data_IF_919672520579
#
_entry.id   IF_919672520579
#
_cell.length_a   1.000
_cell.length_b   1.000
_cell.length_c   1.000
_cell.angle_alpha   90.00
_cell.angle_beta   90.00
_cell.angle_gamma   90.00
#
_symmetry.space_group_name_H-M   'P 1'
#
loop_
_entity.id
_entity.type
_entity.pdbx_description
1 polymer ?
#
# COMPACT_ATOMS: atom_id res chain seq x y z
N UNK A 1 -2.05 -30.54 28.79
CA UNK A 1 -3.13 -30.29 27.54
C UNK A 1 -2.97 -28.68 27.51
N UNK A 2 -2.61 -27.73 26.39
CA UNK A 2 -2.79 -26.66 26.36
C UNK A 2 -3.06 -26.56 25.14
N UNK A 3 -4.40 -26.32 24.78
CA UNK A 3 -4.99 -25.84 23.49
C UNK A 3 -4.14 -24.15 23.12
N UNK A 4 -3.08 -25.05 22.28
CA UNK A 4 -2.43 -23.73 21.48
C UNK A 4 -3.75 -23.27 20.22
N UNK A 5 -4.55 -21.56 20.30
CA UNK A 5 -5.81 -21.34 19.58
C UNK A 5 -4.64 -20.89 17.89
N UNK A 6 -5.85 -22.15 17.57
CA UNK A 6 -5.65 -21.77 15.70
C UNK A 6 -6.01 -20.35 15.44
N UNK A 7 -5.27 -19.22 15.02
CA UNK A 7 -5.99 -18.21 14.31
C UNK A 7 -6.65 -18.59 13.24
N UNK A 8 -7.94 -18.86 13.92
CA UNK A 8 -9.47 -18.67 13.11
C UNK A 8 -9.77 -17.29 12.69
N UNK A 9 -9.24 -16.10 11.87
CA UNK A 9 -9.67 -15.71 11.63
C UNK A 9 -11.34 -15.29 11.25
N UNK A 10 -12.42 -15.85 12.27
CA UNK A 10 -13.63 -15.44 11.82
C UNK A 10 -14.04 -14.64 11.28
N UNK A 11 -15.20 -13.94 10.23
CA UNK A 11 -15.60 -13.15 9.97
C UNK A 11 -16.41 -12.12 10.78
N UNK A 12 -16.76 -12.69 11.76
CA UNK A 12 -17.74 -12.41 13.04
C UNK A 12 -17.95 -12.06 14.20
N UNK A 13 -16.33 -11.56 14.36
CA UNK A 13 -16.18 -10.84 15.95
C UNK A 13 -15.21 -9.50 15.81
N UNK A 14 -16.25 -8.67 15.15
CA UNK A 14 -15.92 -6.99 15.67
C UNK A 14 -15.93 -6.92 17.01
N UNK A 15 -14.92 -6.53 17.58
CA UNK A 15 -15.30 -6.23 19.25
C UNK A 15 -15.76 -4.74 18.94
N UNK A 16 -16.74 -4.96 19.52
CA UNK A 16 -17.44 -3.90 20.33
C UNK A 16 -17.40 -3.72 21.28
N UNK A 17 -16.60 -2.54 21.13
CA UNK A 17 -15.68 -1.66 22.41
C UNK A 17 -15.02 -0.75 22.03
N UNK A 18 -14.56 0.44 22.74
CA UNK A 18 -14.46 1.82 22.04
C UNK A 18 -12.93 1.36 21.18
N UNK A 19 -12.81 1.46 20.62
CA UNK A 19 -11.58 1.42 19.59
C UNK A 19 -10.55 2.64 20.56
N UNK A 20 -9.59 2.08 21.03
CA UNK A 20 -8.75 3.33 21.22
C UNK A 20 -7.80 3.68 19.98
N UNK A 21 -7.81 5.08 19.55
CA UNK A 21 -7.58 5.76 18.54
C UNK A 21 -5.98 6.93 19.06
N UNK A 22 -4.92 6.51 18.25
CA UNK A 22 -4.04 7.40 18.47
C UNK A 22 -3.88 8.44 17.32
N UNK A 23 -3.45 9.41 17.86
CA UNK A 23 -3.20 10.67 16.55
C UNK A 23 -1.72 11.03 17.07
N UNK A 24 -1.23 11.57 16.13
CA UNK A 24 0.10 11.54 15.73
C UNK A 24 0.47 13.49 16.34
N UNK A 25 1.30 13.58 16.96
CA UNK A 25 1.55 15.11 17.08
C UNK A 25 1.81 15.56 16.06
N UNK A 26 1.73 16.89 16.10
CA UNK A 26 1.74 17.90 14.48
C UNK A 26 3.22 18.39 14.93
N UNK A 27 4.00 18.26 15.29
CA UNK A 27 4.85 18.91 15.75
C UNK A 27 6.08 18.08 15.28
N UNK A 28 5.66 16.71 14.58
CA UNK A 28 6.42 15.48 14.38
C UNK A 28 6.75 15.55 12.71
N UNK A 29 5.56 16.77 12.02
CA UNK A 29 5.59 16.82 10.70
C UNK A 29 6.10 18.18 10.45
N UNK A 30 6.56 18.67 11.00
CA UNK A 30 7.28 20.49 11.05
C UNK A 30 8.45 19.72 10.51
N UNK A 31 9.27 21.01 9.21
CA UNK A 31 10.34 20.90 7.92
C UNK A 31 10.79 19.53 7.61
N UNK A 32 9.46 18.81 7.33
CA UNK A 32 9.92 17.56 6.47
C UNK A 32 10.58 17.95 5.20
N UNK A 33 11.30 17.33 4.85
CA UNK A 33 11.83 17.77 3.31
C UNK A 33 10.98 17.46 2.11
N UNK A 34 10.98 18.65 1.51
CA UNK A 34 10.08 18.79 0.16
C UNK A 34 8.59 18.58 0.24
N UNK A 35 8.30 18.77 1.64
CA UNK A 35 6.92 18.57 2.21
C UNK A 35 6.46 19.70 2.53
N UNK A 36 6.25 20.58 1.03
CA UNK A 36 4.93 22.50 1.62
C UNK A 36 3.79 21.93 2.36
N UNK A 37 2.83 21.23 1.76
CA UNK A 37 2.09 20.85 1.76
C UNK A 37 0.93 20.98 2.90
N UNK A 38 -0.42 21.97 2.81
CA UNK A 38 -1.14 22.22 3.91
C UNK A 38 -1.84 20.48 4.30
N UNK A 39 -2.01 20.59 5.30
CA UNK A 39 -2.95 19.06 5.81
C UNK A 39 -4.21 19.86 5.44
N UNK A 40 -5.22 18.93 4.84
CA UNK A 40 -6.65 18.66 5.39
C UNK A 40 -7.46 17.48 6.22
N UNK A 41 -8.39 17.42 6.28
CA UNK A 41 -8.97 16.29 7.30
C UNK A 41 -10.55 16.07 7.14
N UNK A 42 -10.74 15.21 6.83
CA UNK A 42 -12.19 14.70 7.03
C UNK A 42 -12.44 13.81 8.05
N UNK A 43 -13.20 14.16 9.36
CA UNK A 43 -13.95 12.67 10.46
C UNK A 43 -14.99 11.82 9.92
N UNK A 44 -14.88 10.67 9.56
CA UNK A 44 -15.98 9.44 9.12
C UNK A 44 -16.19 9.08 10.44
N UNK A 45 -16.95 8.68 10.60
CA UNK A 45 -17.94 7.48 11.41
C UNK A 45 -17.92 6.41 11.50
N UNK A 46 -16.88 4.95 12.16
CA UNK A 46 -17.06 4.35 11.72
C UNK A 46 -18.41 3.28 12.07
N UNK A 47 -18.41 2.00 11.10
CA UNK A 47 -19.89 1.17 11.61
C UNK A 47 -19.16 0.49 12.55
N UNK A 48 -18.66 1.23 13.58
CA UNK A 48 -18.57 0.36 15.19
C UNK A 48 -18.59 1.61 16.12
N UNK A 49 -19.17 2.99 15.46
CA UNK A 49 -19.61 3.89 16.09
C UNK A 49 -18.63 4.92 16.70
N UNK A 50 -17.36 4.85 16.31
CA UNK A 50 -15.88 5.62 16.36
C UNK A 50 -16.12 6.53 15.36
N UNK A 51 -15.27 7.97 15.88
CA UNK A 51 -14.87 8.95 14.81
C UNK A 51 -13.42 8.97 14.37
N UNK A 52 -13.13 8.55 13.21
CA UNK A 52 -11.38 8.25 12.82
C UNK A 52 -11.46 9.89 11.90
N UNK A 53 -10.14 10.87 12.15
CA UNK A 53 -10.25 11.68 11.60
C UNK A 53 -8.87 10.83 10.25
N UNK A 54 -9.32 11.24 9.15
CA UNK A 54 -8.56 10.82 8.18
C UNK A 54 -7.92 12.29 7.26
N UNK A 55 -6.52 12.40 7.18
CA UNK A 55 -5.69 13.05 6.66
C UNK A 55 -5.64 13.47 4.71
N UNK A 56 -5.92 14.19 4.20
CA UNK A 56 -5.63 14.09 2.83
C UNK A 56 -4.80 15.64 2.32
N UNK A 57 -3.97 15.09 1.27
CA UNK A 57 -3.69 16.76 0.72
C UNK A 57 -4.71 17.07 -0.41
N UNK A 58 -4.75 18.20 -0.65
CA UNK A 58 -5.84 18.65 -2.04
C UNK A 58 -4.93 20.09 -2.52
N UNK A 59 -4.39 20.05 -3.19
CA UNK A 59 -3.87 20.75 -4.37
C UNK A 59 -3.76 21.00 -5.44
N UNK A 60 -3.42 21.89 -5.78
CA UNK A 60 -3.73 22.41 -7.64
C UNK A 60 -5.27 23.19 -7.78
N UNK A 61 -5.45 23.37 -9.15
CA UNK A 61 -6.74 24.40 -9.14
C UNK A 61 -8.19 23.48 -8.41
N UNK A 62 -8.81 24.05 -7.83
CA UNK A 62 -10.36 23.57 -7.71
C UNK A 62 -10.72 22.50 -8.19
N UNK A 63 -11.03 23.30 -9.53
CA UNK A 63 -11.97 23.06 -11.15
C UNK A 63 -11.02 22.35 -12.04
N UNK A 64 -10.46 22.17 -11.59
CA UNK A 64 -8.92 21.41 -12.34
C UNK A 64 -9.19 19.35 -12.07
N UNK A 65 -8.95 18.72 -13.52
CA UNK A 65 -9.79 17.07 -13.21
C UNK A 65 -8.82 16.51 -12.04
N UNK A 66 -9.75 15.80 -11.15
CA UNK A 66 -9.36 14.86 -9.98
C UNK A 66 -8.59 14.07 -10.30
N UNK A 67 -7.57 14.18 -9.52
CA UNK A 67 -6.05 12.94 -9.37
C UNK A 67 -6.23 12.53 -7.74
N UNK A 68 -6.74 11.17 -7.71
CA UNK A 68 -6.64 10.01 -6.71
C UNK A 68 -5.43 9.76 -6.37
N UNK A 69 -4.44 9.93 -5.37
CA UNK A 69 -3.24 9.25 -5.38
C UNK A 69 -3.09 8.50 -4.06
N UNK A 70 -3.27 7.11 -4.43
CA UNK A 70 -3.74 6.28 -3.14
C UNK A 70 -2.09 5.64 -2.89
N UNK A 71 -1.53 5.95 -1.69
CA UNK A 71 -0.28 5.17 -1.30
C UNK A 71 -0.03 4.27 -0.66
N UNK A 72 0.71 2.65 -0.47
CA UNK A 72 0.53 1.81 0.18
C UNK A 72 1.41 1.49 1.24
N UNK A 73 2.10 0.21 1.84
CA UNK A 73 2.80 0.07 2.77
C UNK A 73 3.99 0.14 3.06
N UNK A 74 5.03 0.44 3.92
CA UNK A 74 4.35 1.31 4.89
C UNK A 74 4.33 2.93 4.87
N UNK A 75 4.43 3.42 3.95
CA UNK A 75 4.65 5.08 3.34
C UNK A 75 3.68 5.52 3.60
N UNK A 76 3.40 6.83 3.31
CA UNK A 76 1.93 7.98 3.36
C UNK A 76 2.08 8.61 2.50
N UNK A 77 1.01 10.02 1.98
CA UNK A 77 1.35 10.68 1.23
C UNK A 77 2.47 11.56 1.14
N UNK A 78 3.32 11.02 1.97
CA UNK A 78 4.80 11.91 1.79
C UNK A 78 5.31 11.49 0.31
N UNK A 79 5.05 9.79 0.27
CA UNK A 79 5.36 9.31 -1.04
C UNK A 79 5.46 10.04 -1.96
N UNK A 80 4.20 10.65 -2.10
CA UNK A 80 3.87 12.00 -3.70
C UNK A 80 4.46 13.26 -3.85
N UNK A 81 5.30 13.51 -2.47
CA UNK A 81 5.81 14.50 -2.58
C UNK A 81 6.29 15.60 -4.22
N UNK A 82 7.04 14.70 -5.05
CA UNK A 82 7.66 14.87 -5.82
C UNK A 82 6.39 14.67 -7.26
N UNK A 83 5.97 14.06 -6.59
CA UNK A 83 4.64 13.73 -8.02
C UNK A 83 3.38 14.84 -8.35
N UNK A 84 2.98 15.13 -7.22
CA UNK A 84 2.03 16.35 -6.88
C UNK A 84 2.53 17.54 -7.89
N UNK A 85 3.71 18.03 -7.43
CA UNK A 85 4.04 19.49 -8.32
C UNK A 85 4.14 19.35 -9.87
N UNK A 86 3.87 18.27 -10.38
CA UNK A 86 4.68 18.15 -11.57
C UNK A 86 2.66 17.85 -12.79
N UNK A 87 1.71 17.12 -11.96
CA UNK A 87 0.26 17.22 -11.72
C UNK A 87 -0.63 18.45 -11.60
N UNK A 88 0.18 19.67 -10.37
CA UNK A 88 -0.89 20.46 -10.82
C UNK A 88 -0.18 21.94 -11.27
N UNK A 89 1.05 21.57 -12.11
CA UNK A 89 1.42 22.32 -13.07
C UNK A 89 0.57 21.92 -14.03
N UNK A 90 0.40 20.92 -14.91
CA UNK A 90 -0.28 20.33 -15.69
C UNK A 90 -2.13 20.85 -15.70
N UNK A 91 -2.37 21.33 -14.60
CA UNK A 91 -3.78 21.96 -14.43
C UNK A 91 -4.35 21.07 -13.73
N UNK A 92 -4.00 20.13 -13.10
CA UNK A 92 -5.16 19.35 -12.25
C UNK A 92 -5.24 19.35 -10.90
N UNK A 93 -6.14 18.79 -10.15
CA UNK A 93 -6.33 18.84 -8.78
C UNK A 93 -6.22 17.41 -8.43
N UNK A 94 -5.30 17.62 -6.98
CA UNK A 94 -4.38 16.31 -6.53
C UNK A 94 -4.81 15.87 -5.37
N UNK A 95 -5.27 14.74 -5.12
CA UNK A 95 -6.29 14.28 -3.75
C UNK A 95 -4.94 13.19 -3.59
N UNK A 96 -4.34 13.53 -2.30
CA UNK A 96 -3.65 12.43 -1.67
C UNK A 96 -3.85 11.86 -0.16
N UNK A 97 -4.84 11.09 -0.11
CA UNK A 97 -4.87 10.54 1.86
C UNK A 97 -3.78 9.65 2.29
N UNK A 98 -3.98 10.12 3.93
CA UNK A 98 -3.44 9.14 4.71
C UNK A 98 -4.46 7.69 4.53
N UNK A 99 -4.00 6.75 4.53
CA UNK A 99 -4.50 5.39 5.05
C UNK A 99 -4.64 5.36 6.36
N UNK A 100 -6.13 4.37 6.88
CA UNK A 100 -6.15 4.71 8.50
C UNK A 100 -4.84 3.48 9.11
N UNK A 101 -4.26 4.59 9.87
CA UNK A 101 -3.18 3.93 10.41
C UNK A 101 -1.89 4.40 9.90
N UNK A 102 -2.00 4.93 9.24
CA UNK A 102 -0.73 5.86 8.10
C UNK A 102 -0.62 7.48 8.39
N UNK A 103 0.50 8.06 8.15
CA UNK A 103 0.66 9.81 7.95
C UNK A 103 0.29 10.54 8.80
N UNK A 104 -1.12 11.00 8.88
CA UNK A 104 -1.33 12.11 9.94
C UNK A 104 -2.81 11.44 10.29
N UNK A 105 -3.15 10.87 9.27
CA UNK A 105 -4.70 9.71 9.62
C UNK A 105 -4.48 9.65 11.14
N UNK A 106 -5.81 9.07 11.86
CA UNK A 106 -5.57 8.90 13.40
C UNK A 106 -5.40 7.05 12.99
N UNK A 107 -4.90 6.45 14.07
CA UNK A 107 -4.59 5.25 14.04
C UNK A 107 -5.20 4.20 15.25
N UNK A 108 -5.85 3.59 14.82
CA UNK A 108 -5.99 2.09 15.73
C UNK A 108 -5.33 1.76 16.41
N UNK A 109 -5.09 1.81 17.96
CA UNK A 109 -4.54 1.08 18.71
C UNK A 109 -3.87 -0.61 18.73
N UNK A 110 -4.59 -1.06 18.53
CA UNK A 110 -4.25 -2.52 18.63
C UNK A 110 -4.63 -3.21 16.74
N UNK A 111 -3.61 -4.08 16.30
CA UNK A 111 -3.88 -4.56 14.99
C UNK A 111 -4.83 -5.24 14.81
N UNK A 112 -5.85 -5.75 15.56
CA UNK A 112 -6.56 -6.59 15.35
C UNK A 112 -7.78 -5.35 14.76
N UNK A 113 -7.71 -4.02 15.47
CA UNK A 113 -8.54 -3.16 14.45
C UNK A 113 -8.65 -3.00 13.24
N UNK A 114 -7.59 -3.40 12.18
CA UNK A 114 -6.98 -3.39 11.40
C UNK A 114 -7.34 -4.96 10.51
N UNK A 115 -8.35 -4.35 9.38
CA UNK A 115 -8.45 -5.40 8.14
C UNK A 115 -8.36 -4.86 6.53
N UNK A 116 -7.94 -5.74 5.82
CA UNK A 116 -8.73 -5.39 4.41
C UNK A 116 -9.82 -4.63 4.45
N UNK A 117 -10.74 -5.54 4.63
CA UNK A 117 -12.16 -4.68 4.43
C UNK A 117 -12.57 -3.16 5.02
N UNK A 118 -12.23 -3.02 6.06
CA UNK A 118 -12.07 -2.26 7.34
C UNK A 118 -11.42 -0.98 6.47
N UNK A 119 -10.41 -1.23 5.60
CA UNK A 119 -9.62 -0.19 5.22
C UNK A 119 -10.42 0.74 3.78
N UNK A 120 -11.35 -0.40 3.08
CA UNK A 120 -12.18 -0.50 2.10
C UNK A 120 -13.17 0.83 2.55
N UNK A 121 -13.82 0.29 3.82
CA UNK A 121 -14.80 0.90 4.18
C UNK A 121 -14.59 2.27 4.72
N UNK A 122 -13.45 2.17 5.20
CA UNK A 122 -13.10 3.84 5.87
C UNK A 122 -13.16 4.83 4.74
N UNK A 123 -12.08 4.26 3.68
CA UNK A 123 -11.91 4.82 2.56
C UNK A 123 -13.09 5.37 1.53
N UNK A 124 -14.17 4.11 1.63
CA UNK A 124 -15.51 4.40 1.02
C UNK A 124 -16.08 5.64 1.50
N UNK A 125 -16.08 5.59 2.85
CA UNK A 125 -16.77 6.73 4.07
C UNK A 125 -16.04 7.85 3.62
N UNK A 126 -14.79 8.24 3.80
CA UNK A 126 -13.83 9.02 3.49
C UNK A 126 -14.32 9.65 2.21
N UNK A 127 -14.14 8.92 1.27
CA UNK A 127 -14.81 9.45 -0.44
C UNK A 127 -16.31 9.86 -0.73
N UNK A 128 -16.92 9.43 0.42
CA UNK A 128 -18.48 9.97 0.06
C UNK A 128 -18.42 11.17 1.04
N UNK A 129 -17.77 11.36 1.96
CA UNK A 129 -17.71 12.63 3.15
C UNK A 129 -17.11 14.11 2.19
N UNK A 130 -16.57 13.42 1.20
CA UNK A 130 -15.66 14.79 0.33
C UNK A 130 -16.36 14.63 -1.10
N UNK A 131 -17.48 13.64 -1.22
CA UNK A 131 -18.52 14.19 -2.59
C UNK A 131 -17.03 14.19 -3.77
N UNK A 132 -16.44 13.29 -3.96
CA UNK A 132 -15.24 13.54 -4.91
C UNK A 132 -15.93 12.39 -6.41
N UNK A 133 -15.99 13.53 -7.72
CA UNK A 133 -16.36 12.25 -8.33
C UNK A 133 -15.35 12.84 -9.86
N UNK A 134 -15.76 11.87 -10.89
CA UNK A 134 -14.61 12.02 -12.44
C UNK A 134 -13.66 11.97 -12.05
N UNK A 135 -12.99 11.11 -10.89
CA UNK A 135 -11.55 11.15 -10.51
C UNK A 135 -10.62 9.82 -11.80
N UNK A 136 -9.65 10.54 -11.73
CA UNK A 136 -8.72 9.53 -12.18
C UNK A 136 -7.31 9.08 -10.76
N UNK A 137 -8.19 7.53 -11.01
CA UNK A 137 -7.42 6.89 -9.63
C UNK A 137 -5.88 6.42 -10.32
N UNK A 138 -5.22 6.86 -9.02
CA UNK A 138 -3.95 6.28 -9.27
C UNK A 138 -3.44 5.54 -7.73
N UNK A 139 -3.38 4.05 -8.15
CA UNK A 139 -3.00 3.14 -6.96
C UNK A 139 -1.56 2.52 -7.10
N UNK A 140 -0.98 2.70 -5.93
CA UNK A 140 0.61 1.19 -5.78
C UNK A 140 0.16 0.63 -4.56
N UNK A 141 0.92 -0.45 -4.66
CA UNK A 141 0.72 -1.69 -3.40
C UNK A 141 -0.21 -1.46 -2.65
N UNK A 142 -0.92 -1.77 -1.45
CA UNK A 142 -1.88 -1.37 -0.67
C UNK A 142 -3.03 -0.02 -0.92
N UNK A 143 -2.40 0.67 -1.60
CA UNK A 143 -3.16 1.74 -2.27
C UNK A 143 -3.63 1.49 -3.51
N UNK A 144 -3.47 0.64 -4.00
CA UNK A 144 -4.18 -0.01 -5.11
C UNK A 144 -4.86 -0.86 -5.02
N UNK A 145 -4.85 -1.90 -3.62
CA UNK A 145 -5.95 -2.84 -3.59
C UNK A 145 -6.93 -2.10 -2.30
N UNK A 146 -6.67 -1.24 -2.17
CA UNK A 146 -8.01 -0.47 -1.54
C UNK A 146 -9.03 0.22 -2.07
N UNK A 147 -8.19 0.77 -3.42
CA UNK A 147 -8.69 1.76 -4.63
C UNK A 147 -9.17 1.16 -5.72
N UNK A 148 -8.76 0.24 -5.81
CA UNK A 148 -9.37 -1.16 -7.20
C UNK A 148 -10.48 -1.50 -6.40
N UNK A 149 -11.01 -1.99 -4.75
CA UNK A 149 -11.81 -2.07 -4.27
C UNK A 149 -13.26 -1.30 -4.10
N UNK A 150 -12.28 0.43 -4.01
CA UNK A 150 -12.92 1.37 -3.58
C UNK A 150 -13.76 1.97 -5.51
N UNK A 151 -12.90 1.68 -6.81
CA UNK A 151 -13.80 1.26 -7.51
C UNK A 151 -14.54 0.46 -7.89
N UNK A 152 -14.62 -0.66 -7.62
CA UNK A 152 -15.89 -1.82 -7.41
C UNK A 152 -16.65 -0.77 -6.88
N UNK A 153 -16.61 -0.60 -5.96
CA UNK A 153 -18.04 -0.26 -4.68
C UNK A 153 -18.81 0.91 -5.23
N UNK A 154 -18.03 1.92 -5.59
CA UNK A 154 -18.52 3.68 -6.01
C UNK A 154 -17.84 3.49 -7.67
N UNK A 155 -18.73 3.14 -8.20
CA UNK A 155 -17.92 2.94 -9.87
C UNK A 155 -18.52 4.24 -10.59
N UNK A 156 -19.37 5.04 -10.51
CA UNK A 156 -19.58 6.52 -10.89
C UNK A 156 -18.80 6.91 -10.62
N UNK A 157 -17.78 7.31 -9.34
CA UNK A 157 -17.24 8.55 -9.16
C UNK A 157 -16.01 8.34 -10.02
N UNK A 158 -15.25 7.03 -10.72
CA UNK A 158 -14.24 6.99 -11.27
C UNK A 158 -14.43 7.43 -12.77
N UNK A 159 -13.45 8.00 -13.03
CA UNK A 159 -13.37 7.93 -14.72
C UNK A 159 -12.88 7.15 -15.47
N UNK A 160 -11.28 7.20 -14.79
CA UNK A 160 -10.43 6.65 -15.17
C UNK A 160 -9.16 5.45 -14.02
N UNK A 161 -8.97 4.48 -14.76
CA UNK A 161 -8.01 4.19 -13.62
C UNK A 161 -6.46 3.74 -13.79
N UNK A 162 -5.62 3.89 -13.23
CA UNK A 162 -4.09 3.81 -13.31
C UNK A 162 -3.81 3.12 -11.98
N UNK A 163 -2.78 2.17 -12.68
CA UNK A 163 -2.31 1.25 -11.49
C UNK A 163 -0.61 1.16 -11.44
N UNK A 164 -0.05 0.71 -11.23
CA UNK A 164 1.47 0.85 -10.74
C UNK A 164 1.46 -0.54 -9.49
N UNK A 165 2.62 -1.16 -9.62
CA UNK A 165 3.49 -1.92 -8.86
C UNK A 165 2.29 -2.71 -7.56
N UNK A 166 1.08 -2.89 -7.77
CA UNK A 166 -0.18 -3.45 -6.57
C UNK A 166 -0.55 -4.79 -7.56
N UNK A 167 -1.68 -5.27 -7.29
CA UNK A 167 -2.21 -6.39 -7.57
C UNK A 167 -3.71 -6.24 -7.33
N UNK A 168 -4.63 -7.45 -7.49
CA UNK A 168 -6.16 -7.65 -6.94
C UNK A 168 -5.68 -9.03 -6.67
N UNK A 169 -4.86 -9.93 -5.68
CA UNK A 169 -4.39 -10.96 -5.29
C UNK A 169 -5.99 -12.00 -5.29
N UNK A 170 -6.04 -12.91 -5.89
CA UNK A 170 -7.01 -14.30 -6.33
C UNK A 170 -6.66 -15.41 -6.60
N UNK A 171 -6.39 -16.51 -5.70
CA UNK A 171 -5.74 -17.67 -5.52
C UNK A 171 -6.50 -18.63 -5.27
N UNK A 172 -8.34 -19.03 -5.80
CA UNK A 172 -8.92 -19.91 -5.22
C UNK A 172 -8.22 -21.89 -5.17
N UNK A 173 -7.32 -21.96 -6.41
CA UNK A 173 -6.81 -23.02 -6.79
C UNK A 173 -5.54 -23.31 -5.92
N UNK A 174 -4.83 -22.64 -4.87
CA UNK A 174 -3.56 -23.31 -4.53
C UNK A 174 -3.92 -24.80 -3.93
N UNK A 175 -2.91 -25.57 -3.77
CA UNK A 175 -2.72 -26.50 -3.49
C UNK A 175 -2.49 -27.24 -2.10
N UNK A 176 -3.47 -28.22 -1.91
CA UNK A 176 -3.61 -27.84 -0.12
C UNK A 176 -2.56 -28.09 0.55
N UNK A 177 -1.74 -29.08 -0.07
CA UNK A 177 -0.54 -29.20 0.44
C UNK A 177 0.70 -27.65 0.30
N UNK A 178 0.25 -27.09 -0.24
CA UNK A 178 0.77 -25.60 -0.32
C UNK A 178 0.20 -24.27 1.09
N UNK A 179 -1.33 -24.86 1.27
CA UNK A 179 -1.94 -23.82 2.08
C UNK A 179 -1.28 -24.72 3.35
N UNK A 180 -1.21 -25.56 3.48
CA UNK A 180 -1.14 -26.50 4.79
C UNK A 180 0.72 -26.05 5.00
N UNK A 181 0.66 -25.76 4.07
CA UNK A 181 3.09 -25.66 4.31
C UNK A 181 3.07 -23.88 4.70
N UNK A 182 2.30 -22.89 4.03
CA UNK A 182 1.99 -21.96 4.38
C UNK A 182 1.09 -21.32 5.67
N UNK A 183 0.37 -22.05 6.14
CA UNK A 183 -0.67 -21.75 7.53
C UNK A 183 0.47 -22.75 8.57
N UNK A 184 1.22 -23.49 8.40
CA UNK A 184 2.28 -23.94 9.49
C UNK A 184 3.06 -23.65 10.01
N UNK A 185 3.57 -22.56 8.15
CA UNK A 185 5.10 -21.31 8.41
C UNK A 185 4.31 -20.22 9.25
N UNK A 186 3.19 -19.63 9.03
CA UNK A 186 2.42 -19.03 10.00
C UNK A 186 2.48 -18.80 11.42
N UNK A 187 2.52 -20.44 11.64
CA UNK A 187 1.97 -20.73 13.04
C UNK A 187 2.82 -21.20 13.85
N UNK A 188 3.90 -21.87 13.11
CA UNK A 188 4.84 -22.19 14.17
C UNK A 188 6.47 -22.24 13.78
N UNK A 189 6.91 -21.75 12.80
CA UNK A 189 7.92 -20.99 12.65
C UNK A 189 7.95 -19.69 13.68
N UNK A 190 9.60 -19.67 13.85
CA UNK A 190 10.03 -18.48 14.32
C UNK A 190 9.67 -17.54 13.94
N UNK A 191 9.81 -16.62 14.77
CA UNK A 191 9.91 -14.86 14.12
C UNK A 191 10.78 -14.59 13.31
N UNK A 192 10.31 -14.51 12.24
CA UNK A 192 11.87 -14.30 11.14
C UNK A 192 12.67 -12.70 11.56
N UNK A 193 14.03 -13.05 11.94
CA UNK A 193 14.64 -11.58 11.61
C UNK A 193 14.41 -10.62 10.57
N UNK A 194 15.25 -9.70 10.71
CA UNK A 194 14.89 -8.88 9.53
C UNK A 194 15.62 -9.39 8.13
N UNK A 195 16.75 -9.93 8.03
CA UNK A 195 18.04 -10.51 7.62
C UNK A 195 17.05 -11.85 6.80
N UNK A 196 16.82 -12.57 7.79
CA UNK A 196 16.02 -14.08 7.09
C UNK A 196 15.11 -13.20 6.13
N UNK A 197 13.83 -12.77 6.38
CA UNK A 197 12.99 -11.79 5.74
C UNK A 197 13.63 -11.18 4.51
N UNK A 198 14.25 -10.77 4.26
CA UNK A 198 14.94 -9.93 3.18
C UNK A 198 15.24 -10.71 2.05
N UNK A 199 16.20 -12.08 2.94
CA UNK A 199 16.74 -13.22 1.87
C UNK A 199 15.22 -13.56 1.68
N UNK A 200 14.54 -14.03 2.02
CA UNK A 200 13.47 -14.86 1.27
C UNK A 200 12.30 -13.94 0.56
N UNK A 201 11.97 -12.77 0.71
CA UNK A 201 11.58 -11.78 -0.51
C UNK A 201 12.34 -11.43 -1.68
N UNK A 202 13.44 -11.10 -1.48
CA UNK A 202 14.78 -10.86 -2.04
C UNK A 202 15.35 -12.12 -3.28
N UNK A 203 15.11 -13.18 -2.98
CA UNK A 203 15.14 -14.50 -4.11
C UNK A 203 16.90 -14.84 -4.11
N UNK A 204 17.81 -14.37 -2.56
CA UNK A 204 18.50 -14.82 -2.00
C UNK A 204 18.50 -15.95 -2.06
N UNK A 205 19.44 -16.94 -2.11
CA UNK A 205 19.35 -18.33 -1.71
C UNK A 205 19.38 -18.49 0.12
N UNK A 206 18.01 -18.65 0.38
CA UNK A 206 17.23 -18.36 1.82
C UNK A 206 16.88 -19.84 2.14
N UNK A 207 17.10 -20.83 1.33
CA UNK A 207 16.36 -22.35 1.85
C UNK A 207 15.22 -21.94 1.88
N UNK A 208 14.15 -21.01 1.87
CA UNK A 208 12.65 -20.84 1.54
C UNK A 208 12.26 -21.45 0.82
N UNK A 209 11.06 -22.31 0.83
CA UNK A 209 9.86 -22.44 0.20
C UNK A 209 9.53 -21.22 -0.74
N UNK A 210 9.42 -21.65 -1.92
CA UNK A 210 8.75 -19.92 -2.88
C UNK A 210 7.58 -19.96 -2.40
N UNK A 211 6.53 -20.58 -2.06
CA UNK A 211 5.38 -20.37 -1.28
C UNK A 211 5.37 -19.86 0.15
N UNK A 212 6.17 -19.48 0.88
CA UNK A 212 6.33 -19.03 1.81
C UNK A 212 7.38 -17.84 2.27
N UNK A 213 7.15 -17.49 0.85
CA UNK A 213 8.52 -16.17 0.42
C UNK A 213 7.69 -15.06 1.61
N UNK A 214 6.44 -14.89 0.72
CA UNK A 214 5.53 -13.48 1.09
C UNK A 214 4.77 -14.07 3.07
N UNK A 215 4.77 -15.24 3.03
CA UNK A 215 4.60 -15.45 4.74
C UNK A 215 5.87 -14.88 5.80
N UNK A 216 7.04 -15.18 5.57
CA UNK A 216 7.75 -14.34 6.10
C UNK A 216 7.67 -13.04 5.95
N UNK A 217 7.29 -12.20 5.24
CA UNK A 217 6.99 -10.92 5.30
C UNK A 217 6.17 -10.67 6.22
N UNK A 218 4.96 -11.25 5.91
CA UNK A 218 3.72 -11.28 6.91
C UNK A 218 3.74 -11.59 8.17
N UNK A 219 4.43 -12.53 9.02
CA UNK A 219 4.54 -12.58 9.92
C UNK A 219 5.75 -11.80 10.64
N UNK A 220 6.89 -11.22 10.17
CA UNK A 220 7.67 -10.40 10.71
C UNK A 220 7.13 -9.16 10.87
N UNK A 221 6.22 -8.75 10.00
CA UNK A 221 5.40 -7.74 10.13
C UNK A 221 4.66 -7.70 11.67
N UNK A 222 3.83 -8.55 11.58
CA UNK A 222 2.94 -8.94 12.85
C UNK A 222 3.64 -9.17 13.68
N UNK A 223 4.99 -9.61 13.78
CA UNK A 223 5.50 -10.51 15.02
C UNK A 223 6.71 -9.59 15.68
N UNK A 224 7.12 -8.27 14.56
CA UNK A 224 7.93 -7.54 15.08
C UNK A 224 7.77 -6.71 16.37
N UNK A 225 8.43 -6.73 17.45
CA UNK A 225 8.27 -5.42 18.60
C UNK A 225 8.16 -4.14 17.69
N UNK A 226 9.10 -3.65 16.90
CA UNK A 226 8.87 -2.41 16.07
C UNK A 226 9.60 -2.65 15.02
N UNK A 227 8.57 -1.91 13.83
CA UNK A 227 8.74 -2.07 12.14
C UNK A 227 9.54 -0.60 12.00
N UNK A 228 10.73 -0.44 11.62
CA UNK A 228 11.75 0.53 11.56
C UNK A 228 11.41 0.95 9.92
N UNK A 229 10.51 1.24 9.74
CA UNK A 229 9.85 2.06 8.57
C UNK A 229 10.64 3.22 8.16
N UNK A 230 11.73 4.10 7.94
CA UNK A 230 12.39 4.82 7.85
C UNK A 230 13.79 3.62 7.43
N UNK A 231 14.00 3.10 7.87
CA UNK A 231 15.07 2.00 7.75
C UNK A 231 14.96 1.17 6.56
N UNK A 232 13.29 0.70 6.87
CA UNK A 232 12.58 -0.10 5.39
C UNK A 232 12.58 0.45 4.10
N UNK A 233 12.50 1.76 4.11
CA UNK A 233 12.30 2.67 2.62
C UNK A 233 13.63 2.96 2.13
N UNK A 234 14.70 3.27 3.32
CA UNK A 234 16.25 3.41 2.72
C UNK A 234 16.84 1.67 1.90
N UNK A 235 15.95 1.01 2.35
CA UNK A 235 16.47 -0.45 1.97
C UNK A 235 16.01 -0.47 0.44
N UNK A 236 14.50 -0.30 -0.04
CA UNK A 236 13.89 -0.13 -0.81
C UNK A 236 14.11 0.82 -2.05
N UNK A 237 14.28 1.78 -1.45
CA UNK A 237 14.63 2.96 -2.57
C UNK A 237 16.25 2.61 -3.40
N UNK A 238 15.89 3.31 -4.77
CA UNK A 238 16.84 2.78 -5.53
C UNK A 238 17.91 1.60 -5.31
N UNK A 239 17.27 0.88 -5.51
CA UNK A 239 18.04 -0.80 -5.54
C UNK A 239 19.49 -0.54 -6.03
N UNK A 240 20.51 -0.60 -5.93
CA UNK A 240 21.47 -0.48 -6.06
C UNK A 240 22.04 -1.59 -7.15
N UNK A 241 22.47 -1.21 -8.33
CA UNK A 241 23.48 -2.38 -9.32
C UNK A 241 24.20 -3.51 -8.41
N UNK A 242 24.45 -4.26 -8.52
CA UNK A 242 24.55 -6.00 -7.64
C UNK A 242 25.42 -5.58 -6.37
N UNK A 243 26.98 -5.16 -7.52
CA UNK A 243 28.04 -4.68 -6.27
C UNK A 243 27.29 -3.55 -5.64
N UNK A 244 26.92 -2.73 -5.86
CA UNK A 244 26.88 -2.06 -4.15
C UNK A 244 25.39 -2.32 -3.64
N UNK A 245 24.89 -2.92 -3.85
CA UNK A 245 23.75 -3.60 -3.11
C UNK A 245 24.74 -4.99 -1.45
N UNK A 246 26.05 -5.91 -2.22
CA UNK A 246 26.63 -6.33 -1.41
C UNK A 246 27.69 -5.41 -0.61
N UNK A 247 28.25 -4.17 -1.01
CA UNK A 247 28.36 -2.98 -0.20
C UNK A 247 27.83 -2.09 0.91
N UNK A 248 26.35 -1.81 0.32
CA UNK A 248 25.37 -1.29 1.24
C UNK A 248 25.19 -2.16 2.01
N UNK A 249 24.94 -3.56 1.77
CA UNK A 249 24.71 -4.69 3.20
C UNK A 249 25.81 -4.81 4.58
N UNK A 250 26.79 -4.30 3.87
CA UNK A 250 28.80 -4.60 4.56
C UNK A 250 28.49 -3.25 5.20
N UNK A 251 28.40 -2.03 4.41
CA UNK A 251 28.34 -1.18 5.03
C UNK A 251 27.09 -1.02 6.70
N UNK A 252 25.77 -1.54 6.37
CA UNK A 252 24.94 -1.23 7.41
C UNK A 252 25.50 -2.37 8.59
N UNK A 253 26.07 -3.20 7.81
CA UNK A 253 26.69 -4.23 8.98
C UNK A 253 27.66 -3.83 10.07
N UNK A 254 28.19 -2.25 9.59
CA UNK A 254 29.14 -1.64 10.27
C UNK A 254 28.79 -0.46 10.87
N UNK A 255 27.79 -0.55 11.25
CA UNK A 255 26.77 0.70 11.80
C UNK A 255 26.77 2.14 10.74
N UNK A 256 27.01 1.58 9.47
CA UNK A 256 27.29 3.09 8.35
C UNK A 256 26.59 3.09 7.40
N UNK A 257 25.58 4.52 7.69
CA UNK A 257 24.21 4.66 7.29
C UNK A 257 23.84 4.61 6.14
N UNK A 258 22.64 4.63 5.76
CA UNK A 258 21.70 4.10 4.73
C UNK A 258 22.09 5.22 3.53
N UNK A 259 21.35 5.04 2.70
CA UNK A 259 21.63 5.98 1.12
C UNK A 259 20.63 6.86 1.25
N UNK A 260 19.39 6.34 1.46
CA UNK A 260 18.72 7.94 1.99
C UNK A 260 19.11 8.86 2.60
N UNK A 261 18.90 10.13 2.34
CA UNK A 261 19.45 11.20 2.84
C UNK A 261 18.34 11.13 4.87
N UNK A 262 19.26 11.22 5.99
CA UNK A 262 18.72 10.75 7.09
C UNK A 262 17.56 11.42 6.68
N UNK A 263 17.64 12.71 6.73
CA UNK A 263 16.05 14.05 6.75
C UNK A 263 14.49 12.92 5.92
N UNK A 264 14.69 12.50 4.65
CA UNK A 264 13.96 11.16 4.17
C UNK A 264 13.54 10.52 4.85
N UNK A 265 14.34 9.61 5.14
CA UNK A 265 13.63 8.02 6.03
C UNK A 265 13.55 8.98 7.36
N UNK A 266 13.63 9.90 8.16
CA UNK A 266 13.08 10.40 9.48
C UNK A 266 11.69 11.46 8.89
N UNK A 267 11.17 11.65 7.66
CA UNK A 267 9.89 11.99 7.31
C UNK A 267 9.37 10.59 6.70
N UNK A 268 9.44 9.41 6.59
CA UNK A 268 8.80 8.11 6.43
C UNK A 268 8.83 7.71 7.88
N UNK A 269 9.54 8.21 9.19
CA UNK A 269 9.09 7.36 10.27
C UNK A 269 8.43 8.60 11.16
N UNK A 270 8.47 9.71 10.58
CA UNK A 270 7.46 10.79 10.77
C UNK A 270 5.72 10.32 12.25
N UNK A 271 5.33 9.61 10.84
CA UNK A 271 3.63 9.28 11.79
C UNK A 271 3.89 8.54 12.68
N UNK A 272 5.02 7.61 13.18
CA UNK A 272 5.39 6.84 14.06
C UNK A 272 5.99 6.96 14.97
N UNK A 273 5.93 7.81 16.03
CA UNK A 273 6.45 8.40 17.70
C UNK A 273 7.36 7.13 18.64
N UNK A 274 6.16 6.11 18.19
CA UNK A 274 7.01 4.67 19.11
C UNK A 274 6.44 3.41 18.32
N UNK A 275 6.00 1.91 19.05
CA UNK A 275 5.68 1.16 18.02
C UNK A 275 3.92 0.83 18.16
N UNK A 276 3.54 1.75 18.85
CA UNK A 276 2.37 1.90 19.26
C UNK A 276 1.20 2.49 18.36
N UNK A 277 1.87 3.10 17.38
CA UNK A 277 1.43 4.08 16.40
C UNK A 277 1.76 3.00 15.21
N UNK A 278 2.10 1.92 14.77
CA UNK A 278 2.36 1.19 13.68
C UNK A 278 2.10 0.43 13.75
N UNK A 279 0.85 -0.04 14.59
CA UNK A 279 -0.47 -1.21 14.66
C UNK A 279 -1.07 -1.28 13.29
N UNK A 280 -1.58 -0.50 12.26
CA UNK A 280 -1.61 -0.38 10.93
C UNK A 280 -0.39 -1.04 9.77
N UNK A 281 0.61 -0.58 9.99
CA UNK A 281 1.72 -1.09 9.09
C UNK A 281 2.48 -2.56 9.46
N UNK A 282 2.09 -2.83 10.35
CA UNK A 282 2.01 -4.20 11.13
C UNK A 282 1.24 -5.19 10.11
N UNK A 283 -0.35 -4.66 10.64
CA UNK A 283 -1.33 -6.03 10.43
C UNK A 283 -1.55 -6.03 8.85
N UNK A 284 -1.38 -4.95 7.92
CA UNK A 284 -1.81 -5.16 6.82
C UNK A 284 -0.97 -5.99 5.81
N UNK A 285 0.19 -5.84 6.03
CA UNK A 285 0.53 -7.46 4.99
C UNK A 285 -0.01 -8.82 5.51
N UNK A 286 -0.98 -8.86 6.66
CA UNK A 286 -1.06 -10.37 7.20
C UNK A 286 -2.84 -9.99 6.37
N UNK A 287 -3.07 -9.02 5.54
CA UNK A 287 -4.82 -9.10 5.03
C UNK A 287 -5.02 -8.80 3.96
N UNK A 288 -3.48 -9.58 3.00
CA UNK A 288 -3.77 -10.05 1.33
C UNK A 288 -3.80 -11.32 1.12
N UNK A 289 -4.83 -11.49 0.72
CA UNK A 289 -5.64 -12.73 0.37
C UNK A 289 -4.44 -13.56 -0.88
N UNK A 290 -3.75 -14.16 -0.18
CA UNK A 290 -3.06 -15.05 -0.42
C UNK A 290 -3.22 -16.47 -0.84
N UNK A 291 -4.31 -17.04 0.47
CA UNK A 291 -4.14 -18.50 0.06
C UNK A 291 -5.73 -18.56 0.24
N UNK A 292 -6.44 -19.41 -0.54
CA UNK A 292 -7.95 -20.08 -0.41
C UNK A 292 -8.73 -19.83 0.85
N UNK A 293 -7.73 -19.82 2.14
CA UNK A 293 -8.44 -20.02 3.18
C UNK A 293 -8.54 -18.26 3.83
N UNK A 294 -8.25 -17.51 2.75
CA UNK A 294 -8.05 -16.31 3.15
C UNK A 294 -8.94 -15.66 3.56
N UNK A 295 -9.59 -14.63 4.44
CA UNK A 295 -10.95 -13.97 4.60
C UNK A 295 -11.61 -13.05 3.77
N UNK A 296 -10.55 -12.16 2.81
CA UNK A 296 -11.31 -11.63 1.91
C UNK A 296 -11.44 -12.10 0.36
N UNK A 297 -11.03 -13.34 0.47
CA UNK A 297 -10.89 -13.99 -1.17
C UNK A 297 -11.75 -13.84 -1.71
N UNK A 298 -13.06 -14.11 -1.55
CA UNK A 298 -14.75 -14.02 -2.27
C UNK A 298 -15.08 -12.60 -2.37
N UNK A 299 -14.21 -11.25 -1.38
CA UNK A 299 -14.25 -9.89 -2.48
C UNK A 299 -13.53 -9.83 -3.19
N UNK A 300 -12.41 -10.43 -3.27
CA UNK A 300 -11.59 -10.13 -4.62
C UNK A 300 -12.20 -11.44 -5.72
N UNK A 301 -12.86 -12.39 -5.53
CA UNK A 301 -13.81 -12.92 -6.65
C UNK A 301 -14.57 -11.92 -7.00
N UNK A 302 -15.26 -11.14 -6.34
CA UNK A 302 -15.96 -10.27 -6.94
C UNK A 302 -15.85 -9.07 -7.42
N UNK A 303 -14.61 -8.51 -6.70
CA UNK A 303 -13.75 -7.89 -7.77
C UNK A 303 -13.57 -7.77 -8.92
N UNK A 304 -13.12 -9.43 -9.33
CA UNK A 304 -12.52 -9.67 -10.41
C UNK A 304 -13.81 -9.78 -11.45
N UNK A 305 -14.87 -10.22 -10.96
CA UNK A 305 -16.38 -10.41 -11.70
C UNK A 305 -17.11 -8.96 -12.45
N UNK A 306 -16.27 -7.87 -11.44
CA UNK A 306 -17.05 -6.53 -11.98
C UNK A 306 -15.25 -5.80 -13.40
N UNK A 307 -14.90 -6.81 -12.75
CA UNK A 307 -13.45 -5.55 -13.20
C UNK A 307 -13.48 -6.67 -14.37
N UNK A 308 -13.86 -7.58 -14.87
CA UNK A 308 -14.24 -8.21 -16.16
C UNK A 308 -15.15 -8.10 -17.11
N UNK A 309 -15.81 -6.50 -16.77
CA UNK A 309 -16.78 -6.01 -17.30
C UNK A 309 -16.70 -4.33 -17.41
N UNK A 310 -15.68 -4.20 -16.92
CA UNK A 310 -15.03 -2.78 -16.32
C UNK A 310 -14.83 -2.15 -17.84
N UNK A 311 -15.60 -0.88 -18.98
CA UNK A 311 -14.84 -0.53 -20.10
C UNK A 311 -14.00 0.75 -19.92
N UNK A 312 -14.16 1.34 -19.01
CA UNK A 312 -13.23 2.98 -18.37
C UNK A 312 -12.24 2.60 -18.57
N UNK A 313 -11.03 3.57 -19.07
CA UNK A 313 -9.41 3.85 -19.41
C UNK A 313 -9.17 3.15 -18.84
N UNK A 314 -8.54 1.55 -18.25
CA UNK A 314 -7.74 1.30 -17.02
C UNK A 314 -6.03 1.15 -17.76
N UNK A 315 -5.45 1.81 -17.28
CA UNK A 315 -3.82 1.91 -17.81
C UNK A 315 -2.74 1.15 -16.45
N UNK A 316 -2.02 0.03 -16.81
CA UNK A 316 -0.88 -0.19 -16.63
C UNK A 316 0.44 0.07 -16.73
N UNK A 317 0.88 0.64 -15.46
CA UNK A 317 2.36 1.57 -15.54
C UNK A 317 3.41 0.94 -14.22
N UNK A 318 3.72 -0.31 -14.67
CA UNK A 318 4.56 -1.12 -13.32
C UNK A 318 6.49 -0.68 -13.97
N UNK A 319 6.76 -1.14 -12.66
CA UNK A 319 8.35 -0.99 -13.07
C UNK A 319 8.79 -1.89 -13.41
N UNK A 320 9.85 -1.62 -14.35
CA UNK A 320 10.37 -3.08 -14.58
C UNK A 320 11.59 -3.63 -13.56
N UNK A 321 11.58 -3.31 -12.74
CA UNK A 321 12.92 -3.60 -11.28
C UNK A 321 12.18 -3.96 -10.16
N UNK A 322 10.55 -4.22 -9.99
CA UNK A 322 9.75 -4.07 -8.95
C UNK A 322 9.86 -5.61 -8.45
N UNK A 323 10.56 -6.18 -7.74
CA UNK A 323 10.62 -7.00 -6.71
C UNK A 323 9.43 -8.32 -6.24
N UNK A 324 8.94 -7.08 -5.79
CA UNK A 324 7.28 -7.43 -5.22
C UNK A 324 6.05 -7.89 -5.99
N UNK A 325 5.82 -7.18 -6.80
CA UNK A 325 4.42 -7.11 -7.70
C UNK A 325 5.12 -7.48 -9.25
N UNK A 326 6.03 -7.79 -9.60
CA UNK A 326 6.58 -7.95 -11.11
C UNK A 326 5.57 -8.54 -11.94
N UNK A 327 5.13 -8.23 -13.12
CA UNK A 327 4.11 -9.13 -13.88
C UNK A 327 2.59 -9.33 -13.53
N UNK A 328 2.61 -8.44 -12.40
CA UNK A 328 1.17 -8.20 -11.84
C UNK A 328 0.00 -7.32 -12.37
N UNK A 329 0.50 -6.48 -13.49
CA UNK A 329 -0.12 -6.27 -14.78
C UNK A 329 -0.69 -7.16 -15.63
N UNK A 330 -0.14 -8.33 -16.25
CA UNK A 330 -0.69 -8.89 -16.59
C UNK A 330 -1.93 -9.63 -16.72
N UNK A 331 -2.24 -9.81 -15.75
CA UNK A 331 -3.69 -10.40 -15.52
C UNK A 331 -4.83 -9.23 -14.92
N UNK A 332 -4.49 -7.92 -15.26
CA UNK A 332 -5.67 -6.80 -16.02
C UNK A 332 -5.28 -6.81 -17.27
N UNK A 333 -4.54 -6.76 -17.86
CA UNK A 333 -4.28 -6.52 -19.30
C UNK A 333 -5.22 -8.16 -19.99
N UNK A 334 -4.63 -9.26 -19.37
CA UNK A 334 -5.85 -9.84 -19.53
C UNK A 334 -7.28 -10.20 -19.84
N UNK A 335 -7.87 -9.99 -18.71
CA UNK A 335 -9.24 -9.77 -18.04
C UNK A 335 -9.79 -8.43 -18.27
N UNK A 336 -9.45 -7.53 -17.95
CA UNK A 336 -9.92 -5.64 -17.99
C UNK A 336 -9.96 -5.16 -19.78
N UNK A 337 -11.21 -5.36 -20.00
CA UNK A 337 -12.09 -4.76 -21.31
C UNK A 337 -11.30 -3.20 -21.32
N UNK A 338 -11.42 -2.83 -19.93
CA UNK A 338 -10.77 -0.98 -20.82
C UNK A 338 -9.45 -1.05 -20.30
N UNK A 339 -8.72 -1.89 -20.47
CA UNK A 339 -7.31 -1.82 -20.86
C UNK A 339 -6.91 -1.76 -22.60
N UNK A 340 -7.80 -1.81 -23.45
CA UNK A 340 -7.66 -1.85 -24.73
C UNK A 340 -7.31 -0.52 -25.49
N UNK A 341 -6.32 -1.09 -26.25
CA UNK A 341 -6.20 -0.08 -27.20
C UNK A 341 -5.32 1.36 -26.14
N UNK A 342 -5.42 1.63 -25.01
CA UNK A 342 -4.43 2.53 -23.90
C UNK A 342 -2.82 1.77 -24.34
N UNK A 343 -1.94 2.80 -24.18
CA UNK A 343 -0.48 3.15 -24.08
C UNK A 343 0.23 2.31 -22.71
N UNK A 344 -0.20 1.19 -22.57
CA UNK A 344 0.51 0.67 -21.16
C UNK A 344 2.04 0.86 -21.42
N UNK A 345 2.81 1.12 -20.35
CA UNK A 345 4.02 1.56 -20.08
C UNK A 345 4.76 0.61 -18.84
N UNK A 346 6.04 0.59 -19.03
CA UNK A 346 7.18 0.74 -17.81
C UNK A 346 7.83 1.57 -17.71
N UNK A 347 7.72 1.77 -16.25
CA UNK A 347 8.43 2.83 -15.40
C UNK A 347 9.75 2.43 -15.24
N UNK A 348 10.68 2.77 -15.66
CA UNK A 348 12.16 2.93 -15.99
C UNK A 348 12.62 2.79 -14.93
N UNK A 349 13.97 2.50 -13.94
CA UNK A 349 14.24 2.24 -12.96
C UNK A 349 13.18 2.64 -11.72
N UNK A 350 11.98 2.27 -11.77
CA UNK A 350 10.94 2.95 -10.84
C UNK A 350 10.81 2.01 -9.27
N UNK A 351 11.52 0.56 -9.19
CA UNK A 351 11.62 -0.21 -8.08
C UNK A 351 10.11 -0.46 -7.31
N UNK A 352 10.25 -0.88 -6.12
CA UNK A 352 8.78 -1.05 -5.70
C UNK A 352 8.46 0.28 -5.45
N UNK A 353 8.66 1.42 -4.59
CA UNK A 353 7.78 2.70 -5.02
C UNK A 353 8.47 3.83 -6.23
N UNK A 354 7.77 3.40 -7.03
CA UNK A 354 7.81 4.63 -7.99
C UNK A 354 7.69 5.93 -7.88
N UNK A 355 6.90 6.28 -7.11
CA UNK A 355 6.52 7.94 -6.99
C UNK A 355 8.23 7.97 -6.37
N UNK A 356 8.86 7.76 -5.71
CA UNK A 356 10.17 7.99 -5.34
C UNK A 356 10.96 8.05 -6.46
N UNK A 357 11.15 6.86 -7.40
CA UNK A 357 12.65 6.20 -8.06
C UNK A 357 12.30 7.22 -9.16
N UNK A 358 10.92 7.65 -9.99
CA UNK A 358 10.71 7.97 -11.31
C UNK A 358 9.26 8.85 -11.41
N UNK A 359 9.03 10.14 -10.24
CA UNK A 359 8.08 10.69 -9.83
C UNK A 359 7.72 11.58 -11.52
N UNK A 360 8.47 11.97 -12.40
CA UNK A 360 7.95 12.45 -13.17
C UNK A 360 7.31 11.44 -14.61
N UNK A 361 7.83 9.92 -14.29
CA UNK A 361 6.99 8.79 -15.39
C UNK A 361 5.79 8.39 -14.89
N UNK A 362 5.51 8.61 -13.68
CA UNK A 362 4.51 8.75 -12.82
C UNK A 362 3.50 9.51 -13.29
N UNK A 363 3.40 10.82 -12.94
CA UNK A 363 3.14 11.75 -13.21
C UNK A 363 2.61 11.95 -14.46
N UNK A 364 3.91 11.86 -15.58
CA UNK A 364 3.36 11.52 -17.46
C UNK A 364 2.28 11.27 -17.73
N UNK A 365 2.29 9.80 -17.22
CA UNK A 365 1.37 8.65 -17.66
C UNK A 365 0.27 9.08 -17.28
N UNK A 366 -0.41 9.41 -15.87
CA UNK A 366 -1.70 10.10 -15.67
C UNK A 366 -2.00 10.93 -16.45
N UNK A 367 -0.95 12.38 -16.56
CA UNK A 367 -1.29 13.15 -17.64
C UNK A 367 -1.79 12.90 -19.10
N UNK A 368 -1.09 11.70 -19.53
CA UNK A 368 -1.42 11.38 -21.26
C UNK A 368 -2.48 10.80 -21.08
N UNK A 369 -3.15 9.89 -20.42
CA UNK A 369 -4.23 9.06 -19.98
C UNK A 369 -5.28 10.17 -19.43
N UNK A 370 -5.14 11.33 -18.68
CA UNK A 370 -6.07 12.47 -18.77
C UNK A 370 -6.26 13.24 -19.92
N UNK A 371 -5.23 13.23 -20.86
CA UNK A 371 -5.59 14.11 -21.73
C UNK A 371 -5.79 13.47 -23.14
N UNK A 372 -5.94 12.38 -23.38
CA UNK A 372 -6.38 10.95 -24.37
C UNK A 372 -7.77 10.76 -24.08
N UNK A 373 -7.88 10.87 -23.36
CA UNK A 373 -9.64 10.12 -22.37
C UNK A 373 -10.63 11.55 -22.18
#
# INVERSE_FOLDING_TARGET
>A
MCLCGLIRVSPSKWRIGNMQILRTPDERFVGLADYPFAPCYTTIKTHDGADLRIHHLDEGPQDGPIVLLMHGQPVWSYLYRHVIPHLTNAGMRVIAPDLVGYGKSDKPAAREDYSYQRQVEWMGDWLEANDFSDITFFGQDWGGLVGLRLVVNHPDRFARVVISNTGLPYNPDVPTEVVQLVEDFRANAATPNLIEMQRAIGGMRSGAHPATKFAYWQKWCWETEDLPVGFMMSMTLNPPARPVQLVKFLLNRMGVTSPLPTSIAKAYEAPFPNPSFKMGPRAMPSQVPTLPTSPWLEHQRQAWEFFKTFEKPFLCAFADNDPVTQGGDKEFLAKVPGTQGLPHTTIKGGGHFVQENAPDQVAQVIIDLIRST
#
